data_IF_153330100205
#
_entry.id   IF_153330100205
#
_cell.length_a   1.000
_cell.length_b   1.000
_cell.length_c   1.000
_cell.angle_alpha   90.00
_cell.angle_beta   90.00
_cell.angle_gamma   90.00
#
_symmetry.space_group_name_H-M   'P 1'
#
loop_
_entity.id
_entity.type
_entity.pdbx_description
1 polymer ?
#
# COMPACT_ATOMS: atom_id res chain seq x y z
N UNK A 1 -17.48 -16.49 -6.84
CA UNK A 1 -17.82 -17.51 -5.65
C UNK A 1 -17.18 -16.06 -4.35
N UNK A 2 -17.72 -16.10 -3.92
CA UNK A 2 -16.89 -15.69 -2.40
C UNK A 2 -16.45 -16.08 -1.76
N UNK A 3 -15.07 -16.20 -2.20
CA UNK A 3 -14.05 -16.40 -0.87
C UNK A 3 -14.61 -16.03 0.23
N UNK A 4 -14.96 -16.91 1.32
CA UNK A 4 -15.01 -16.02 2.66
C UNK A 4 -13.65 -16.33 3.49
N UNK A 5 -13.20 -15.24 3.74
CA UNK A 5 -11.82 -15.01 4.45
C UNK A 5 -12.23 -15.13 5.78
N UNK A 6 -10.68 -15.84 6.15
CA UNK A 6 -10.09 -15.21 7.81
C UNK A 6 -10.49 -13.59 8.41
N UNK A 7 -11.48 -13.42 9.51
CA UNK A 7 -11.35 -11.88 9.61
C UNK A 7 -10.19 -11.18 9.86
N UNK A 8 -9.38 -12.29 10.35
CA UNK A 8 -7.98 -11.52 10.53
C UNK A 8 -7.31 -10.87 9.52
N UNK A 9 -7.12 -12.33 8.71
CA UNK A 9 -6.69 -11.75 6.98
C UNK A 9 -7.14 -10.46 6.44
N UNK A 10 -8.44 -10.58 6.31
CA UNK A 10 -9.15 -9.42 5.83
C UNK A 10 -9.05 -8.31 6.75
N UNK A 11 -8.92 -7.91 8.35
CA UNK A 11 -8.48 -7.06 9.37
C UNK A 11 -7.10 -6.56 8.76
N UNK A 12 -6.00 -7.52 8.54
CA UNK A 12 -4.75 -7.32 8.15
C UNK A 12 -4.51 -6.77 6.94
N UNK A 13 -5.23 -6.81 5.96
CA UNK A 13 -5.54 -6.67 4.59
C UNK A 13 -5.71 -4.88 4.60
N UNK A 14 -6.68 -4.71 5.39
CA UNK A 14 -7.06 -3.55 5.53
C UNK A 14 -6.42 -2.32 6.16
N UNK A 15 -5.60 -3.34 7.12
CA UNK A 15 -4.31 -2.33 7.94
C UNK A 15 -3.98 -2.09 6.59
N UNK A 16 -3.05 -2.80 6.33
CA UNK A 16 -2.35 -2.97 4.77
C UNK A 16 -2.43 -1.89 4.41
N UNK A 17 -3.83 -1.39 3.67
CA UNK A 17 -4.25 -0.61 2.39
C UNK A 17 -3.85 0.84 3.05
N UNK A 18 -4.40 1.37 4.81
CA UNK A 18 -4.68 2.00 5.34
C UNK A 18 -3.28 2.70 5.70
N UNK A 19 -2.69 1.69 6.09
CA UNK A 19 -1.05 2.15 5.92
C UNK A 19 -0.21 2.93 4.54
N UNK A 20 -0.46 2.24 2.96
CA UNK A 20 0.22 2.33 2.26
C UNK A 20 -0.65 3.92 1.46
N UNK A 21 -1.85 4.08 2.48
CA UNK A 21 -2.96 5.34 2.09
C UNK A 21 -2.03 6.07 2.51
N UNK A 22 -1.43 6.14 3.87
CA UNK A 22 -0.85 7.39 4.40
C UNK A 22 0.48 7.49 4.21
N UNK A 23 1.37 6.37 4.04
CA UNK A 23 2.39 6.70 3.21
C UNK A 23 1.95 7.35 1.84
N UNK A 24 1.33 7.06 0.96
CA UNK A 24 0.90 7.97 0.17
C UNK A 24 0.36 9.34 0.14
N UNK A 25 -0.14 9.45 1.02
CA UNK A 25 -0.87 10.86 1.71
C UNK A 25 0.02 11.97 2.32
N UNK A 26 1.41 11.14 3.09
CA UNK A 26 2.48 11.87 3.01
C UNK A 26 3.72 12.11 1.90
N UNK A 27 3.76 11.39 1.17
CA UNK A 27 4.33 11.07 0.02
C UNK A 27 4.24 12.53 -0.70
N UNK A 28 2.81 12.90 -0.77
CA UNK A 28 2.45 13.56 -1.53
C UNK A 28 2.74 15.02 -1.21
N UNK A 29 3.00 15.62 0.00
CA UNK A 29 3.38 16.61 0.71
C UNK A 29 4.53 16.87 0.67
N UNK A 30 5.91 15.54 0.99
CA UNK A 30 6.84 15.85 0.87
C UNK A 30 7.52 16.76 -0.52
N UNK A 31 8.70 17.52 -0.12
CA UNK A 31 9.70 17.20 -1.74
C UNK A 31 9.93 16.41 -2.35
N UNK A 32 9.52 16.86 -4.03
CA UNK A 32 10.09 15.27 -4.82
C UNK A 32 11.88 14.14 -4.93
N UNK A 33 12.52 15.19 -3.88
CA UNK A 33 14.00 14.90 -3.54
C UNK A 33 13.88 14.62 -1.94
N UNK A 34 14.60 13.19 -1.82
CA UNK A 34 14.91 13.19 -0.87
C UNK A 34 16.02 13.57 0.03
N UNK A 35 17.08 13.92 -0.67
CA UNK A 35 18.18 14.54 0.05
C UNK A 35 17.63 16.05 -0.62
N UNK A 36 18.95 16.95 -0.01
CA UNK A 36 19.06 18.44 -1.08
C UNK A 36 19.23 18.46 -2.42
N UNK A 37 18.82 19.27 -3.64
CA UNK A 37 18.95 19.11 -5.04
C UNK A 37 18.78 20.75 -5.22
N UNK A 38 19.70 20.96 -5.66
CA UNK A 38 19.89 22.82 -5.58
C UNK A 38 19.98 22.62 -7.22
N UNK A 39 19.84 22.05 -8.07
CA UNK A 39 19.76 22.11 -9.44
C UNK A 39 18.34 21.74 -9.99
N UNK A 40 17.92 21.05 -9.15
CA UNK A 40 16.50 20.33 -9.81
C UNK A 40 16.57 19.22 -10.86
N UNK A 41 15.32 18.71 -12.02
CA UNK A 41 15.77 17.59 -13.03
C UNK A 41 15.38 18.89 -14.06
N UNK A 42 15.60 19.37 -15.48
CA UNK A 42 15.39 20.41 -15.91
C UNK A 42 14.43 18.80 -16.92
N UNK A 43 13.31 19.37 -17.29
CA UNK A 43 12.50 18.60 -18.75
C UNK A 43 13.27 18.61 -20.21
N UNK A 44 13.34 17.68 -20.56
CA UNK A 44 14.48 17.25 -22.03
C UNK A 44 13.79 17.52 -23.45
N UNK A 45 12.87 17.30 -23.23
CA UNK A 45 11.67 17.26 -24.37
C UNK A 45 11.40 16.28 -25.52
N UNK A 46 11.86 15.08 -24.68
CA UNK A 46 11.99 14.18 -25.62
C UNK A 46 11.19 12.24 -25.06
N UNK A 47 9.73 12.98 -24.60
CA UNK A 47 8.70 12.59 -24.69
C UNK A 47 7.17 12.52 -23.50
N UNK A 48 6.63 12.39 -23.52
CA UNK A 48 5.17 12.75 -23.06
C UNK A 48 5.02 12.63 -21.41
N UNK A 49 6.98 11.92 -21.07
CA UNK A 49 6.14 11.66 -19.55
C UNK A 49 7.77 12.88 -18.51
N UNK A 50 8.30 13.49 -20.01
CA UNK A 50 9.14 14.57 -19.33
C UNK A 50 8.88 15.69 -18.77
N UNK A 51 8.93 15.56 -17.38
CA UNK A 51 8.54 16.43 -16.23
C UNK A 51 9.58 17.25 -15.88
N UNK A 52 9.41 18.64 -15.94
CA UNK A 52 10.69 19.55 -15.21
C UNK A 52 10.23 18.87 -13.35
N UNK A 53 11.17 19.15 -12.67
CA UNK A 53 11.23 19.36 -10.86
C UNK A 53 12.14 20.53 -10.94
N UNK A 54 11.80 21.47 -10.07
CA UNK A 54 12.48 22.92 -9.72
C UNK A 54 13.45 22.43 -8.36
N UNK A 55 14.42 22.89 -8.34
CA UNK A 55 15.14 22.65 -7.05
C UNK A 55 14.37 21.87 -5.56
N UNK A 56 14.98 21.74 -4.99
CA UNK A 56 14.33 20.57 -3.59
C UNK A 56 15.31 20.65 -2.32
N UNK A 57 14.71 21.30 -1.17
CA UNK A 57 15.78 21.09 0.21
C UNK A 57 15.65 19.82 0.35
N UNK A 58 14.89 18.89 -0.06
CA UNK A 58 14.76 17.29 0.79
C UNK A 58 13.90 17.27 1.93
N UNK A 59 13.91 16.65 2.34
CA UNK A 59 13.14 16.14 3.79
C UNK A 59 13.93 16.46 4.99
N UNK A 60 12.89 17.02 5.79
CA UNK A 60 13.32 17.28 7.55
C UNK A 60 13.93 15.64 8.02
N UNK A 61 14.63 15.63 8.66
CA UNK A 61 14.69 14.88 9.81
C UNK A 61 13.66 13.71 10.69
N UNK A 62 12.07 15.06 10.82
CA UNK A 62 11.02 14.80 11.08
C UNK A 62 10.33 13.90 10.04
N UNK A 63 10.55 14.30 8.67
CA UNK A 63 9.57 13.79 7.70
C UNK A 63 10.70 12.26 7.21
N UNK A 64 11.86 11.74 7.49
CA UNK A 64 12.40 10.76 7.22
C UNK A 64 12.22 10.04 7.91
N UNK A 65 11.91 10.46 9.43
CA UNK A 65 11.91 9.61 10.54
C UNK A 65 10.62 9.07 10.04
N UNK A 66 8.84 9.53 10.19
CA UNK A 66 7.93 9.42 9.46
C UNK A 66 7.87 8.74 8.28
N UNK A 67 8.39 9.05 7.58
CA UNK A 67 8.73 8.13 6.21
C UNK A 67 9.10 6.66 6.18
N UNK A 68 10.06 6.45 7.35
CA UNK A 68 10.91 5.36 7.92
C UNK A 68 9.69 4.81 8.83
N UNK A 69 8.96 5.30 9.34
CA UNK A 69 7.92 4.60 10.65
C UNK A 69 7.06 4.06 9.32
N UNK A 70 6.01 4.74 8.69
CA UNK A 70 5.62 4.08 7.90
C UNK A 70 5.93 3.33 6.96
N UNK A 71 6.82 2.95 6.49
CA UNK A 71 7.62 1.94 5.42
C UNK A 71 7.77 0.64 6.62
N UNK A 72 8.05 0.55 7.61
CA UNK A 72 8.36 -0.45 8.58
C UNK A 72 6.96 -0.72 9.03
N UNK A 73 5.96 0.06 9.03
CA UNK A 73 4.68 -0.22 9.48
C UNK A 73 4.17 -1.34 7.83
N UNK A 74 4.51 -0.58 7.42
CA UNK A 74 3.94 -1.52 5.82
C UNK A 74 4.79 -3.03 5.14
N UNK A 75 5.94 -2.95 5.96
CA UNK A 75 6.42 -4.14 5.51
C UNK A 75 6.09 -5.28 6.89
N UNK A 76 5.64 -4.62 7.93
CA UNK A 76 5.23 -5.80 9.43
C UNK A 76 3.83 -6.32 8.95
N UNK A 77 3.11 -5.22 8.32
CA UNK A 77 1.65 -5.74 8.02
C UNK A 77 1.84 -6.60 6.65
N UNK A 78 2.57 -6.73 5.51
CA UNK A 78 2.82 -6.76 4.46
C UNK A 78 3.11 -8.63 4.49
N UNK A 79 4.09 -8.63 5.62
CA UNK A 79 4.60 -10.00 6.32
C UNK A 79 3.75 -10.56 7.10
N UNK A 80 2.66 -10.08 8.14
CA UNK A 80 1.47 -10.54 8.37
C UNK A 80 0.60 -11.62 7.22
N UNK A 81 0.21 -10.41 6.54
CA UNK A 81 -0.69 -10.87 5.28
C UNK A 81 -0.14 -12.01 4.68
N UNK A 82 0.90 -11.80 4.10
CA UNK A 82 1.68 -12.31 2.67
C UNK A 82 1.92 -14.04 3.48
N UNK A 83 2.71 -14.28 5.15
CA UNK A 83 2.54 -15.59 5.78
C UNK A 83 1.59 -16.09 6.67
N UNK A 84 0.47 -15.66 6.05
CA UNK A 84 -0.74 -16.09 7.19
C UNK A 84 -1.17 -17.19 6.68
N UNK A 85 -1.91 -18.05 8.01
CA UNK A 85 -1.59 -19.67 7.78
C UNK A 85 -2.91 -20.42 6.85
N UNK A 86 -3.70 -19.28 6.18
CA UNK A 86 -4.98 -19.11 5.39
C UNK A 86 -4.01 -20.00 3.81
N UNK A 87 -3.08 -18.87 3.37
CA UNK A 87 -2.03 -19.54 2.16
C UNK A 87 -1.38 -21.08 2.34
N UNK A 88 -1.23 -21.52 3.57
CA UNK A 88 -0.67 -23.05 3.37
C UNK A 88 -1.46 -24.29 3.04
N UNK A 89 -3.15 -24.01 3.26
CA UNK A 89 -4.16 -25.09 2.52
C UNK A 89 -4.02 -24.45 1.07
N UNK A 90 -3.41 -23.70 0.29
CA UNK A 90 -3.81 -23.64 -0.81
C UNK A 90 -2.40 -23.94 -2.01
N UNK A 91 -2.87 -23.86 -3.12
CA UNK A 91 -1.20 -24.05 -3.78
C UNK A 91 -1.66 -23.63 -4.92
N UNK A 92 -0.59 -23.30 -6.65
CA UNK A 92 -0.80 -23.04 -7.79
C UNK A 92 -1.68 -22.32 -7.69
N UNK A 93 -2.65 -22.31 -9.07
CA UNK A 93 -3.70 -20.90 -9.46
C UNK A 93 -5.02 -21.08 -8.24
N UNK A 94 -5.45 -21.53 -7.54
CA UNK A 94 -5.94 -21.62 -6.16
C UNK A 94 -5.36 -20.16 -5.76
N UNK A 95 -4.27 -19.95 -5.08
CA UNK A 95 -3.43 -19.41 -4.16
C UNK A 95 -3.88 -17.74 -5.14
N UNK A 96 -3.14 -17.97 -6.46
CA UNK A 96 -3.31 -16.68 -6.90
C UNK A 96 -4.50 -16.37 -6.99
N UNK A 97 -5.86 -17.13 -7.16
CA UNK A 97 -6.88 -16.51 -7.48
C UNK A 97 -7.68 -15.96 -6.10
N UNK A 98 -7.10 -16.64 -4.56
CA UNK A 98 -7.39 -16.41 -3.64
C UNK A 98 -6.81 -14.73 -3.10
N UNK A 99 -5.40 -14.84 -3.38
CA UNK A 99 -4.63 -13.46 -3.22
C UNK A 99 -5.30 -12.50 -4.14
N UNK A 100 -5.75 -12.24 -5.16
CA UNK A 100 -6.46 -11.66 -5.80
C UNK A 100 -7.89 -11.20 -5.19
N UNK A 101 -9.12 -12.33 -4.75
CA UNK A 101 -9.95 -12.32 -4.00
C UNK A 101 -10.06 -11.55 -2.74
N UNK A 102 -9.14 -11.83 -2.07
CA UNK A 102 -8.65 -10.96 -1.09
C UNK A 102 -8.43 -9.43 -1.21
N UNK A 103 -7.71 -9.21 -2.05
CA UNK A 103 -8.35 -7.43 -1.99
C UNK A 103 -9.06 -6.60 -2.36
N UNK A 104 -10.26 -7.56 -3.47
CA UNK A 104 -11.27 -7.49 -3.53
C UNK A 104 -12.29 -6.97 -2.39
N UNK A 105 -11.96 -8.55 -1.61
CA UNK A 105 -12.66 -8.41 -0.37
C UNK A 105 -12.53 -7.80 0.34
N UNK A 106 -11.32 -7.32 0.79
CA UNK A 106 -10.97 -6.29 1.50
C UNK A 106 -11.81 -4.94 1.51
N UNK A 107 -11.76 -4.22 0.15
CA UNK A 107 -12.48 -3.23 -0.12
C UNK A 107 -13.91 -3.35 0.16
N UNK A 108 -14.83 -4.11 0.37
CA UNK A 108 -16.33 -3.76 0.47
C UNK A 108 -16.27 -3.69 2.26
N UNK A 109 -16.76 -2.50 2.65
CA UNK A 109 -17.19 -2.64 4.18
C UNK A 109 -17.62 -4.11 4.48
N UNK A 110 -17.46 -3.68 5.98
CA UNK A 110 -17.59 -5.03 6.66
C UNK A 110 -19.14 -5.32 7.02
N UNK A 111 -19.72 -4.16 7.48
CA UNK A 111 -21.46 -3.96 7.35
C UNK A 111 -22.27 -4.67 6.00
N UNK A 112 -21.09 -4.63 5.23
CA UNK A 112 -21.89 -5.00 3.99
C UNK A 112 -21.93 -6.13 3.38
N UNK A 113 -20.78 -7.10 4.39
CA UNK A 113 -20.50 -8.70 3.84
C UNK A 113 -21.71 -9.32 4.56
N UNK A 114 -22.00 -8.85 6.16
CA UNK A 114 -22.79 -9.33 7.10
C UNK A 114 -23.60 -9.75 6.74
N UNK A 115 -24.40 -8.69 5.95
CA UNK A 115 -26.21 -8.67 5.07
C UNK A 115 -26.07 -9.41 4.28
N UNK A 116 -25.37 -9.75 3.75
CA UNK A 116 -25.18 -10.83 2.47
C UNK A 116 -25.32 -12.32 2.63
N UNK A 117 -24.45 -12.55 4.18
CA UNK A 117 -24.74 -13.74 5.08
C UNK A 117 -25.92 -14.25 5.80
N UNK A 118 -26.84 -12.95 5.92
CA UNK A 118 -27.99 -13.53 6.72
C UNK A 118 -29.25 -13.24 5.75
N UNK A 119 -28.95 -13.33 4.42
CA UNK A 119 -29.92 -13.82 3.74
C UNK A 119 -29.96 -14.98 2.39
#
# INVERSE_FOLDING_TARGET
>A
MATDFPSDLLTGRRDLDAAYAALAALSRTLPWSVGPDENGIAATGHGPHDIERPPSTGYTEQDAVEVARLKADVMRLATIVTGHAYWGSLSGPELVEARMGLISAAKVPAGLRDVAEAA
#
